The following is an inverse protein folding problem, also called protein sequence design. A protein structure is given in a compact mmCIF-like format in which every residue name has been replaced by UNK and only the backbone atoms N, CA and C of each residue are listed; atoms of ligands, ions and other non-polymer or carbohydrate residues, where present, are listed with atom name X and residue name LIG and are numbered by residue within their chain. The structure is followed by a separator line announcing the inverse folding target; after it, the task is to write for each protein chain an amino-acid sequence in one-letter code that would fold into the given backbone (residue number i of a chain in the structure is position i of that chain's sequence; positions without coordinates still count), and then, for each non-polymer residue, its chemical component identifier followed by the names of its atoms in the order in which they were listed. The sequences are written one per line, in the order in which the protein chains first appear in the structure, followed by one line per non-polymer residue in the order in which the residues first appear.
data_IF_611597697474
#
_entry.id   IF_611597697474
#
_cell.length_a   1.000
_cell.length_b   1.000
_cell.length_c   1.000
_cell.angle_alpha   90.00
_cell.angle_beta   90.00
_cell.angle_gamma   90.00
#
_symmetry.space_group_name_H-M   'P 1'
#
loop_
_entity.id
_entity.type
_entity.pdbx_description
1 polymer ?
#
# COMPACT_ATOMS: atom_id res chain seq x y z
N UNK A 1 38.93 -20.69 18.64
CA UNK A 1 38.39 -20.84 17.65
C UNK A 1 37.43 -19.40 17.21
N UNK A 2 37.57 -18.34 16.08
CA UNK A 2 36.63 -17.43 15.80
C UNK A 2 35.50 -18.20 15.02
N UNK A 3 34.80 -17.94 15.75
CA UNK A 3 33.56 -17.60 15.12
C UNK A 3 33.11 -16.58 14.00
N UNK A 4 32.75 -17.64 13.24
CA UNK A 4 32.27 -16.71 12.07
C UNK A 4 30.86 -16.64 11.91
N UNK A 5 30.83 -15.58 12.45
CA UNK A 5 29.16 -15.11 11.96
C UNK A 5 28.57 -15.14 10.86
N UNK A 6 28.20 -15.90 10.30
CA UNK A 6 27.58 -15.90 8.75
C UNK A 6 26.19 -14.87 8.78
N UNK A 7 26.86 -13.63 8.83
CA UNK A 7 25.25 -12.79 8.45
C UNK A 7 24.55 -13.29 7.42
N UNK A 8 23.11 -13.56 8.01
CA UNK A 8 21.97 -14.19 7.29
C UNK A 8 22.10 -13.07 6.08
N UNK A 9 22.04 -13.34 4.83
CA UNK A 9 22.10 -12.38 4.12
C UNK A 9 20.50 -13.14 4.16
N UNK A 10 19.39 -11.83 4.61
CA UNK A 10 17.90 -12.74 4.40
C UNK A 10 17.80 -12.02 2.75
N UNK A 11 16.62 -13.35 2.21
CA UNK A 11 16.15 -13.42 0.64
C UNK A 11 16.06 -11.61 0.61
N UNK A 12 16.92 -10.97 -0.47
CA UNK A 12 16.45 -9.72 -0.68
C UNK A 12 16.23 -10.10 -2.40
N UNK A 13 14.71 -8.71 -2.80
CA UNK A 13 14.23 -8.56 -3.86
C UNK A 13 14.01 -7.62 -4.54
N UNK A 14 13.76 -7.17 -5.69
CA UNK A 14 13.41 -5.89 -6.40
C UNK A 14 12.15 -6.25 -6.93
N UNK A 15 11.88 -5.04 -7.12
CA UNK A 15 10.14 -5.25 -7.65
C UNK A 15 9.57 -4.10 -8.59
N UNK A 16 8.92 -3.83 -9.27
CA UNK A 16 8.50 -2.63 -9.61
C UNK A 16 6.38 -2.72 -9.82
N UNK A 17 6.27 -1.51 -9.26
CA UNK A 17 4.84 -1.48 -9.75
C UNK A 17 4.64 -0.43 -10.13
N UNK A 18 3.25 -0.60 -11.71
CA UNK A 18 2.57 0.20 -11.88
C UNK A 18 1.06 0.04 -11.84
N UNK A 19 0.78 1.55 -11.54
CA UNK A 19 -0.50 1.52 -11.47
C UNK A 19 -1.60 3.08 -11.78
N UNK A 20 -2.78 2.99 -12.33
CA UNK A 20 -3.62 4.21 -12.84
C UNK A 20 -4.83 4.19 -11.93
N UNK A 21 -5.47 5.13 -11.27
CA UNK A 21 -6.56 5.25 -10.69
C UNK A 21 -7.15 6.38 -11.02
N UNK A 22 -9.03 5.99 -11.41
CA UNK A 22 -10.03 7.10 -11.37
C UNK A 22 -10.01 7.63 -10.13
N UNK A 23 -10.67 8.90 -9.62
CA UNK A 23 -11.61 8.88 -9.02
C UNK A 23 -12.47 10.10 -9.52
N UNK A 24 -13.89 10.12 -8.67
CA UNK A 24 -14.90 11.03 -8.78
C UNK A 24 -15.82 11.52 -7.30
N UNK A 25 -15.94 12.73 -7.09
CA UNK A 25 -16.83 13.00 -5.92
C UNK A 25 -18.32 12.76 -5.91
N UNK A 26 -18.81 11.95 -6.34
CA UNK A 26 -20.39 11.92 -6.30
C UNK A 26 -21.37 12.70 -5.94
N UNK A 27 -20.70 13.39 -4.30
CA UNK A 27 -21.70 14.10 -3.67
C UNK A 27 -21.28 14.42 -3.10
N UNK A 28 -21.05 15.86 -2.28
CA UNK A 28 -20.35 16.43 -1.17
C UNK A 28 -19.81 15.39 -0.12
N UNK A 29 -18.33 15.06 0.14
CA UNK A 29 -17.88 14.40 0.89
C UNK A 29 -17.70 12.91 0.37
N UNK A 30 -18.49 12.66 -0.30
CA UNK A 30 -18.34 11.01 -0.89
C UNK A 30 -17.56 10.92 -1.99
N UNK A 31 -16.80 10.38 -2.21
CA UNK A 31 -15.49 10.02 -3.11
C UNK A 31 -16.07 8.47 -3.36
N UNK A 32 -15.43 7.95 -4.97
CA UNK A 32 -16.24 7.07 -5.46
C UNK A 32 -14.69 6.40 -6.07
N UNK A 33 -13.53 5.20 -5.74
CA UNK A 33 -12.13 5.34 -6.73
C UNK A 33 -12.30 3.81 -6.98
N UNK A 34 -11.30 3.61 -8.21
CA UNK A 34 -11.03 2.84 -9.38
C UNK A 34 -9.82 2.79 -9.45
N UNK A 35 -8.87 1.73 -9.03
CA UNK A 35 -7.13 2.20 -8.80
C UNK A 35 -6.83 0.46 -9.68
N UNK A 36 -6.30 0.58 -10.76
CA UNK A 36 -5.49 -0.76 -10.92
C UNK A 36 -4.10 -0.71 -10.75
N UNK A 37 -3.48 -1.74 -10.63
CA UNK A 37 -2.11 -2.64 -10.79
C UNK A 37 -1.48 -3.58 -11.05
N UNK A 38 -0.43 -3.07 -11.17
CA UNK A 38 0.64 -4.41 -12.28
C UNK A 38 1.88 -4.39 -10.73
N UNK A 39 2.04 -5.55 -10.56
CA UNK A 39 3.47 -5.36 -9.45
C UNK A 39 4.08 -6.71 -9.86
N UNK A 40 5.56 -6.72 -10.24
CA UNK A 40 6.45 -7.31 -10.40
C UNK A 40 6.93 -8.08 -9.07
N UNK A 41 7.69 -9.19 -9.07
CA UNK A 41 8.69 -9.37 -8.19
C UNK A 41 9.57 -10.45 -9.10
N UNK A 42 10.95 -10.86 -8.46
CA UNK A 42 11.57 -11.87 -8.91
C UNK A 42 12.70 -10.87 -9.71
N UNK A 43 13.68 -9.69 -9.28
CA UNK A 43 14.22 -8.45 -9.93
C UNK A 43 13.36 -7.83 -11.05
N UNK A 44 11.83 -7.75 -10.97
CA UNK A 44 11.37 -7.29 -11.55
C UNK A 44 11.03 -8.59 -12.90
N UNK A 45 11.11 -9.29 -12.75
CA UNK A 45 11.25 -10.44 -13.97
C UNK A 45 10.67 -11.06 -13.97
N UNK A 46 9.20 -11.13 -12.82
CA UNK A 46 8.41 -11.92 -12.95
C UNK A 46 6.54 -11.22 -12.57
N UNK A 47 5.91 -11.35 -13.16
CA UNK A 47 4.75 -10.77 -12.72
C UNK A 47 4.22 -11.34 -11.50
N UNK A 48 4.03 -10.81 -10.41
CA UNK A 48 3.77 -11.48 -9.25
C UNK A 48 2.03 -10.92 -9.25
N UNK A 49 1.66 -10.03 -9.00
CA UNK A 49 0.24 -9.84 -9.26
C UNK A 49 -0.32 -8.63 -10.08
N UNK A 50 -1.64 -8.61 -10.08
CA UNK A 50 -2.38 -7.47 -10.49
C UNK A 50 -3.59 -7.82 -9.80
N UNK A 51 -4.35 -6.22 -9.60
CA UNK A 51 -5.67 -6.23 -9.28
C UNK A 51 -6.31 -5.23 -9.51
N UNK A 52 -7.82 -5.15 -9.63
CA UNK A 52 -8.69 -4.10 -9.51
C UNK A 52 -9.04 -3.71 -8.17
N UNK A 53 -8.67 -2.65 -7.71
CA UNK A 53 -9.00 -1.99 -6.25
C UNK A 53 -10.42 -1.16 -6.65
N UNK A 54 -11.46 -1.31 -5.85
CA UNK A 54 -13.19 -0.82 -5.77
C UNK A 54 -13.59 -0.31 -4.72
N UNK A 55 -13.26 1.08 -4.50
CA UNK A 55 -13.21 1.94 -3.20
C UNK A 55 -14.43 2.83 -3.56
N UNK A 56 -15.08 3.50 -1.96
CA UNK A 56 -15.97 4.06 -1.43
C UNK A 56 -14.95 5.40 -0.20
N UNK A 57 -15.59 6.13 -0.30
CA UNK A 57 -14.57 6.95 0.79
C UNK A 57 -15.79 8.19 0.88
N UNK A 58 -15.59 8.27 2.45
CA UNK A 58 -16.28 9.62 3.06
C UNK A 58 -15.64 10.25 3.66
N UNK A 59 -15.84 11.91 3.73
CA UNK A 59 -15.34 12.80 4.25
C UNK A 59 -16.06 12.95 5.52
N UNK A 60 -16.04 12.42 6.98
CA UNK A 60 -16.92 12.41 7.91
C UNK A 60 -16.49 14.01 8.44
N UNK A 61 -15.35 14.78 8.30
CA UNK A 61 -15.07 16.23 8.68
C UNK A 61 -13.57 16.91 8.24
N UNK A 62 -13.15 17.63 8.22
CA UNK A 62 -11.86 18.36 8.08
C UNK A 62 -10.77 17.09 8.56
N UNK A 63 -11.19 16.76 9.43
CA UNK A 63 -9.84 15.95 10.47
C UNK A 63 -9.92 14.22 9.62
N UNK A 64 -11.18 13.62 9.38
CA UNK A 64 -11.46 12.11 9.37
C UNK A 64 -12.16 12.03 8.28
N UNK A 65 -11.95 10.80 7.70
CA UNK A 65 -12.61 10.24 6.26
C UNK A 65 -12.56 8.63 6.86
N UNK A 66 -13.34 7.88 6.25
CA UNK A 66 -13.40 6.85 6.25
C UNK A 66 -13.86 6.00 5.02
N UNK A 67 -13.42 4.50 5.20
CA UNK A 67 -13.32 4.13 3.74
C UNK A 67 -13.88 2.44 3.72
N UNK A 68 -14.67 2.21 2.78
CA UNK A 68 -14.50 0.52 2.30
C UNK A 68 -13.85 0.84 1.15
N UNK A 69 -13.73 -0.93 1.09
CA UNK A 69 -12.90 -0.98 -0.58
C UNK A 69 -12.67 -2.57 -0.93
N UNK A 70 -13.18 -3.35 -1.87
CA UNK A 70 -13.11 -4.68 -2.03
C UNK A 70 -11.89 -4.37 -3.73
N UNK A 71 -11.16 -5.70 -3.33
CA UNK A 71 -10.09 -6.06 -4.59
C UNK A 71 -9.88 -7.05 -4.58
N UNK A 72 -10.86 -7.78 -5.52
CA UNK A 72 -10.04 -8.86 -6.73
C UNK A 72 -8.55 -8.61 -7.26
N UNK A 73 -8.00 -9.86 -6.87
CA UNK A 73 -6.80 -9.86 -7.45
C UNK A 73 -6.15 -11.22 -7.54
N UNK A 74 -5.43 -11.05 -8.55
CA UNK A 74 -4.66 -12.17 -9.55
C UNK A 74 -3.31 -12.35 -9.02
N UNK A 75 -2.85 -13.51 -8.14
CA UNK A 75 -1.25 -13.58 -7.76
C UNK A 75 -0.91 -14.67 -8.34
N UNK A 76 0.53 -14.45 -8.47
CA UNK A 76 0.97 -15.76 -9.25
C UNK A 76 1.63 -16.71 -7.66
N UNK A 77 1.44 -17.83 -7.78
CA UNK A 77 2.44 -18.81 -6.39
C UNK A 77 3.22 -19.64 -7.37
N UNK A 78 3.82 -19.30 -8.48
CA UNK A 78 4.49 -20.74 -8.93
C UNK A 78 3.89 -21.48 -10.15
N UNK A 79 3.03 -21.90 -9.61
CA UNK A 79 1.80 -22.93 -9.90
C UNK A 79 0.67 -22.30 -11.14
N UNK A 80 0.84 -21.08 -10.91
CA UNK A 80 -0.22 -20.63 -11.72
C UNK A 80 -0.93 -19.39 -11.15
N UNK A 81 -1.25 -18.54 -11.39
CA UNK A 81 -2.56 -16.87 -11.18
C UNK A 81 -3.74 -17.62 -10.02
N UNK A 82 -3.97 -17.11 -8.55
CA UNK A 82 -4.73 -17.62 -7.89
C UNK A 82 -5.17 -16.00 -8.22
N UNK A 83 -7.31 -16.46 -7.97
CA UNK A 83 -7.96 -15.08 -8.03
C UNK A 83 -8.23 -15.18 -6.35
N UNK A 84 -8.03 -13.89 -5.81
CA UNK A 84 -8.37 -13.82 -4.13
C UNK A 84 -9.19 -12.08 -3.84
N UNK A 85 -10.05 -12.06 -3.15
CA UNK A 85 -10.80 -11.24 -2.67
C UNK A 85 -10.34 -10.86 -1.35
N UNK A 86 -9.99 -9.45 -1.81
CA UNK A 86 -9.75 -8.48 -0.46
C UNK A 86 -10.59 -7.51 -0.25
N UNK A 87 -11.45 -7.64 0.89
CA UNK A 87 -11.94 -6.86 1.80
C UNK A 87 -11.54 -5.73 2.23
N UNK A 88 -11.30 -3.90 2.59
CA UNK A 88 -10.90 -3.38 4.07
C UNK A 88 -11.89 -2.51 4.37
N UNK A 89 -11.71 -1.97 5.33
CA UNK A 89 -11.97 -0.53 6.11
C UNK A 89 -10.93 0.34 6.13
N UNK A 90 -11.38 1.75 6.17
CA UNK A 90 -10.29 2.51 6.19
C UNK A 90 -10.63 3.44 7.13
N UNK A 91 -9.71 3.90 8.37
CA UNK A 91 -10.17 5.27 9.12
C UNK A 91 -8.98 5.94 8.56
N UNK A 92 -9.12 7.22 8.13
CA UNK A 92 -7.73 8.04 7.81
C UNK A 92 -8.15 9.61 8.58
N UNK A 93 -6.84 9.61 9.50
CA UNK A 93 -6.74 11.47 10.35
C UNK A 93 -5.87 11.94 9.17
N UNK A 94 -6.59 13.22 9.33
CA UNK A 94 -5.45 14.03 8.37
C UNK A 94 -5.03 15.50 9.52
N UNK A 95 -4.16 15.90 9.35
CA UNK A 95 -3.65 17.44 9.97
C UNK A 95 -3.07 18.10 8.91
N UNK A 96 -3.22 19.72 8.63
CA UNK A 96 -2.72 20.34 7.66
C UNK A 96 -2.04 21.35 8.14
N UNK A 97 -0.64 21.54 8.10
CA UNK A 97 -0.13 22.57 8.91
C UNK A 97 0.74 23.64 8.02
N UNK A 98 -0.03 24.43 7.42
CA UNK A 98 1.16 24.80 6.23
C UNK A 98 1.19 24.28 5.45
N UNK A 99 2.34 23.69 4.52
CA UNK A 99 2.85 23.02 3.38
C UNK A 99 2.86 21.92 3.96
N UNK A 100 2.76 21.08 5.20
CA UNK A 100 2.79 19.81 5.60
C UNK A 100 1.31 19.45 6.23
N UNK A 101 1.41 18.36 5.88
CA UNK A 101 0.00 17.54 6.01
C UNK A 101 0.89 16.07 6.50
N UNK A 102 -0.28 15.99 7.69
CA UNK A 102 0.01 14.85 8.35
C UNK A 102 -1.20 14.10 8.19
N UNK A 103 -0.86 12.17 7.85
CA UNK A 103 -1.63 11.29 8.08
C UNK A 103 -1.27 10.60 8.85
N UNK A 104 -2.88 9.87 9.63
CA UNK A 104 -2.93 8.15 10.18
C UNK A 104 -3.66 7.76 9.62
N UNK A 105 -3.61 6.24 8.88
CA UNK A 105 -4.51 5.76 8.68
C UNK A 105 -4.48 4.29 9.24
N UNK A 106 -5.67 3.94 9.62
CA UNK A 106 -5.65 2.78 10.39
C UNK A 106 -6.54 1.63 9.09
N UNK A 107 -5.89 0.48 8.83
CA UNK A 107 -7.40 -0.35 8.02
C UNK A 107 -7.17 -1.51 8.24
N UNK A 108 -8.27 -2.29 8.79
CA UNK A 108 -8.51 -3.62 8.69
C UNK A 108 -8.28 -4.07 7.40
N UNK A 109 -8.10 -5.19 7.31
CA UNK A 109 -8.77 -5.63 6.00
C UNK A 109 -8.38 -7.10 5.88
N UNK A 110 -9.01 -7.62 5.04
CA UNK A 110 -9.60 -9.75 5.35
C UNK A 110 -9.03 -10.23 3.75
N UNK A 111 -8.87 -11.14 3.57
CA UNK A 111 -8.25 -11.83 2.41
C UNK A 111 -9.00 -13.13 2.35
N UNK A 112 -9.84 -12.91 1.45
CA UNK A 112 -10.64 -14.71 0.98
C UNK A 112 -9.49 -15.32 0.04
N UNK A 113 -9.62 -16.56 0.47
CA UNK A 113 -8.64 -17.61 0.18
C UNK A 113 -9.66 -19.26 -0.67
N UNK A 114 -9.38 -19.46 -1.38
CA UNK A 114 -10.17 -20.80 -2.07
C UNK A 114 -9.14 -21.51 -0.94
N UNK A 115 -10.00 -22.45 0.02
CA UNK A 115 -9.16 -23.63 0.91
C UNK A 115 -8.51 -23.66 1.30
N UNK A 116 -8.61 -22.09 2.17
CA UNK A 116 -7.37 -21.85 3.38
C UNK A 116 -7.93 -20.82 4.20
N UNK A 117 -7.21 -20.73 5.32
CA UNK A 117 -7.85 -19.54 6.21
C UNK A 117 -7.67 -18.35 5.76
N UNK A 118 -8.60 -16.78 5.91
CA UNK A 118 -8.76 -15.98 5.50
C UNK A 118 -7.84 -14.86 6.20
N UNK A 119 -6.53 -14.67 5.83
CA UNK A 119 -6.04 -14.09 6.95
C UNK A 119 -6.35 -11.92 7.27
N UNK A 120 -6.76 -12.08 8.13
CA UNK A 120 -6.88 -10.83 8.80
C UNK A 120 -5.25 -9.86 9.27
N UNK A 121 -5.60 -8.89 8.18
CA UNK A 121 -4.44 -8.40 9.07
C UNK A 121 -5.20 -6.35 9.45
N UNK A 122 -4.52 -5.98 10.48
CA UNK A 122 -4.74 -4.47 11.06
C UNK A 122 -3.09 -3.56 10.45
N UNK A 123 -3.51 -2.24 10.00
CA UNK A 123 -2.25 -1.79 9.22
C UNK A 123 -2.49 -0.53 9.54
N UNK A 124 -1.58 0.20 10.11
CA UNK A 124 -1.34 1.49 10.73
C UNK A 124 0.13 2.22 9.70
N UNK A 125 -0.77 2.64 9.21
CA UNK A 125 0.21 3.80 8.40
C UNK A 125 0.54 5.19 8.87
N UNK A 126 1.78 5.73 8.96
CA UNK A 126 1.97 7.38 9.47
C UNK A 126 2.42 7.50 7.97
N UNK A 127 2.10 8.77 7.65
CA UNK A 127 2.41 9.59 6.24
C UNK A 127 2.35 11.37 6.66
N UNK A 128 3.88 11.71 6.32
CA UNK A 128 4.17 13.32 6.09
C UNK A 128 4.22 13.69 4.66
N UNK A 129 3.31 14.81 4.35
CA UNK A 129 3.63 14.93 3.20
C UNK A 129 4.21 16.53 3.27
N UNK A 130 4.38 17.13 2.55
CA UNK A 130 5.42 18.68 2.33
C UNK A 130 5.25 18.99 1.27
N UNK A 131 4.39 20.56 0.68
CA UNK A 131 4.72 20.76 -0.36
C UNK A 131 5.79 21.27 -0.70
N UNK A 132 6.15 21.31 -1.66
CA UNK A 132 8.16 21.78 -2.19
C UNK A 132 7.71 23.50 -3.30
N UNK A 133 7.03 22.79 -4.06
CA UNK A 133 6.50 23.93 -5.02
C UNK A 133 4.87 23.92 -5.86
N UNK A 134 5.00 25.00 -6.74
CA UNK A 134 3.95 24.45 -8.17
C UNK A 134 3.31 23.29 -8.08
N UNK A 135 2.28 22.61 -7.66
CA UNK A 135 2.37 20.96 -8.14
C UNK A 135 2.98 19.78 -7.95
N UNK A 136 3.91 20.09 -6.91
CA UNK A 136 5.32 19.59 -6.50
C UNK A 136 5.10 18.53 -4.90
N UNK A 137 5.12 17.86 -4.36
CA UNK A 137 4.66 17.53 -3.31
C UNK A 137 5.63 16.31 -2.80
N UNK A 138 6.86 16.32 -1.63
CA UNK A 138 7.40 14.67 -1.83
C UNK A 138 6.18 14.40 -0.08
N UNK A 139 7.01 13.15 0.03
CA UNK A 139 6.58 12.07 1.13
C UNK A 139 7.32 11.69 1.67
N UNK A 140 7.06 10.97 2.57
CA UNK A 140 7.63 9.86 3.65
C UNK A 140 6.74 9.46 4.50
N UNK A 141 6.97 7.94 3.95
CA UNK A 141 5.79 7.33 5.14
C UNK A 141 6.09 5.86 5.82
N UNK A 142 5.63 5.27 6.59
CA UNK A 142 5.68 3.96 7.49
C UNK A 142 4.61 3.72 7.99
N UNK A 143 4.42 2.47 7.28
CA UNK A 143 3.51 1.05 7.28
C UNK A 143 3.54 -0.15 8.31
N UNK A 144 2.53 -0.62 9.46
CA UNK A 144 3.01 -1.79 9.95
C UNK A 144 1.97 -2.66 10.06
N UNK A 145 1.70 -3.88 9.86
CA UNK A 145 1.11 -4.63 9.78
C UNK A 145 1.00 -5.92 10.50
N UNK A 146 0.17 -6.07 11.27
CA UNK A 146 -0.30 -6.98 12.21
C UNK A 146 -1.19 -7.99 11.74
N UNK A 147 -1.14 -9.32 12.20
CA UNK A 147 -1.83 -10.13 11.80
C UNK A 147 -3.15 -10.81 12.61
N UNK A 148 -3.88 -10.73 12.62
CA UNK A 148 -4.92 -10.18 13.91
C UNK A 148 -5.46 -11.60 14.30
N UNK A 149 -5.79 -12.60 13.32
CA UNK A 149 -5.62 -14.17 13.45
C UNK A 149 -4.95 -14.93 13.04
N UNK A 150 -3.70 -14.76 12.96
CA UNK A 150 -2.20 -15.91 13.42
C UNK A 150 -2.45 -16.10 14.82
N UNK A 151 -1.95 -17.25 14.89
CA UNK A 151 -1.49 -18.11 16.06
C UNK A 151 -0.20 -18.02 16.31
N UNK A 152 0.84 -17.10 15.75
CA UNK A 152 2.37 -17.09 16.36
C UNK A 152 2.31 -16.29 17.70
N UNK A 153 3.64 -16.08 18.45
CA UNK A 153 4.09 -15.63 19.29
C UNK A 153 3.82 -13.77 19.30
N UNK A 154 4.29 -13.24 17.87
CA UNK A 154 4.16 -12.14 17.69
C UNK A 154 2.76 -11.72 16.37
N UNK A 155 2.15 -10.96 16.71
CA UNK A 155 1.46 -10.17 15.72
C UNK A 155 1.96 -9.66 14.25
N UNK A 156 3.28 -8.57 14.78
CA UNK A 156 3.55 -7.92 13.90
C UNK A 156 4.70 -8.63 12.88
N UNK A 157 4.00 -8.85 11.51
CA UNK A 157 4.62 -8.97 10.04
C UNK A 157 5.38 -8.98 9.24
N UNK A 158 5.12 -7.72 9.61
CA UNK A 158 5.75 -6.61 7.90
C UNK A 158 5.53 -4.89 8.15
N UNK A 159 7.18 -4.40 7.68
CA UNK A 159 6.83 -3.27 7.66
C UNK A 159 7.26 -2.53 6.05
N UNK A 160 6.58 -1.15 5.88
CA UNK A 160 6.76 -0.51 4.72
C UNK A 160 7.42 0.10 4.94
N UNK A 161 8.27 0.87 4.70
CA UNK A 161 8.61 2.26 4.82
C UNK A 161 8.62 2.61 3.04
N UNK A 162 8.46 4.13 2.68
CA UNK A 162 8.49 4.62 1.63
C UNK A 162 8.75 6.17 1.64
N UNK A 163 9.42 6.35 0.50
CA UNK A 163 9.60 7.80 -0.21
C UNK A 163 9.22 7.98 -1.21
N UNK A 164 8.98 9.33 -1.67
CA UNK A 164 8.50 9.66 -2.78
C UNK A 164 7.76 11.20 -3.00
N UNK A 165 7.37 11.35 -3.95
CA UNK A 165 7.08 12.55 -4.95
C UNK A 165 5.77 12.17 -5.49
N UNK A 166 4.91 13.74 -5.67
CA UNK A 166 3.74 13.53 -6.50
C UNK A 166 3.90 14.82 -6.91
N UNK A 167 3.59 14.86 -8.39
CA UNK A 167 3.23 16.05 -9.00
C UNK A 167 1.68 16.39 -9.84
N UNK A 168 1.36 17.19 -10.01
CA UNK A 168 0.26 17.66 -10.40
C UNK A 168 0.44 18.11 -11.86
N UNK A 169 0.17 17.19 -12.98
CA UNK A 169 0.74 18.04 -14.62
C UNK A 169 -0.60 18.38 -14.49
N UNK A 170 -1.65 18.48 -14.16
CA UNK A 170 -2.81 19.67 -14.38
C UNK A 170 -4.21 19.21 -13.49
N UNK A 171 -5.48 19.95 -13.35
CA UNK A 171 -5.90 20.55 -12.11
C UNK A 171 -6.64 18.46 -12.11
N UNK A 172 -6.73 17.70 -12.88
CA UNK A 172 -7.10 16.39 -13.26
C UNK A 172 -6.24 15.59 -13.07
N UNK A 173 -4.64 15.81 -13.12
CA UNK A 173 -4.13 14.46 -13.47
C UNK A 173 -2.52 14.45 -12.83
N UNK A 174 -2.14 13.71 -11.78
CA UNK A 174 -1.45 13.51 -11.28
C UNK A 174 -0.57 12.55 -10.90
N UNK A 175 0.75 12.86 -11.02
CA UNK A 175 1.84 11.55 -11.36
C UNK A 175 2.42 11.15 -9.37
N UNK A 176 2.85 9.96 -9.87
CA UNK A 176 3.62 9.80 -8.17
C UNK A 176 4.65 8.93 -8.56
N UNK A 177 5.90 9.12 -8.07
CA UNK A 177 6.99 8.46 -8.26
C UNK A 177 7.61 7.61 -6.56
N UNK A 178 7.53 6.63 -5.78
CA UNK A 178 7.25 6.31 -4.60
C UNK A 178 8.92 5.22 -4.83
N UNK A 179 9.92 4.93 -3.75
CA UNK A 179 10.39 3.54 -3.50
C UNK A 179 9.79 3.41 -2.47
N UNK A 180 9.90 2.30 -2.12
CA UNK A 180 9.63 1.05 -0.91
C UNK A 180 10.68 0.41 -0.53
N UNK A 181 10.80 0.34 0.80
CA UNK A 181 11.37 -0.76 1.46
C UNK A 181 10.17 -1.79 2.14
N UNK A 182 10.05 -3.31 1.57
CA UNK A 182 9.52 -3.66 2.64
C UNK A 182 10.42 -4.91 3.04
N UNK A 183 9.98 -5.16 4.79
CA UNK A 183 10.65 -5.76 5.15
C UNK A 183 9.87 -6.55 6.26
N UNK A 184 9.96 -8.20 5.74
CA UNK A 184 9.43 -9.23 6.25
C UNK A 184 10.17 -9.11 7.71
N UNK A 185 9.26 -9.84 9.20
CA UNK A 185 9.34 -9.89 10.59
C UNK A 185 8.48 -11.06 11.15
N UNK A 186 9.85 -11.44 11.90
CA UNK A 186 9.08 -12.65 12.72
C UNK A 186 8.62 -13.97 12.19
N UNK A 187 9.21 -14.03 11.16
CA UNK A 187 9.23 -15.24 10.37
C UNK A 187 10.72 -15.85 9.94
N UNK A 188 10.53 -17.34 10.00
CA UNK A 188 11.20 -18.29 9.47
C UNK A 188 12.87 -17.45 8.44
N UNK A 189 11.76 -17.17 6.90
CA UNK A 189 12.70 -16.84 6.21
C UNK A 189 12.22 -14.89 5.88
N UNK A 190 12.35 -14.18 6.77
CA UNK A 190 12.18 -12.93 6.09
C UNK A 190 12.40 -12.58 5.03
N UNK A 191 11.40 -11.96 3.74
CA UNK A 191 11.80 -11.39 3.13
C UNK A 191 12.45 -9.82 3.28
N UNK A 192 13.52 -9.19 1.76
CA UNK A 192 13.21 -7.67 2.20
C UNK A 192 13.52 -7.35 0.65
N UNK A 193 12.27 -7.00 0.59
CA UNK A 193 12.09 -6.01 -0.88
C UNK A 193 12.01 -4.85 -1.34
N UNK A 194 13.20 -4.44 -1.86
CA UNK A 194 13.23 -3.25 -2.64
C UNK A 194 11.98 -2.83 -3.73
N UNK A 195 11.07 -1.66 -4.34
CA UNK A 195 10.67 -1.36 -4.90
C UNK A 195 10.09 0.13 -5.61
N UNK A 196 10.35 0.35 -6.49
CA UNK A 196 10.11 1.30 -7.49
C UNK A 196 8.73 1.52 -8.06
N UNK A 197 7.90 2.09 -7.94
CA UNK A 197 6.39 2.45 -7.64
C UNK A 197 5.99 3.71 -8.75
N UNK A 198 5.83 3.62 -9.99
CA UNK A 198 4.87 4.60 -10.45
C UNK A 198 3.16 4.61 -10.57
N UNK A 199 2.50 5.50 -10.58
CA UNK A 199 1.50 5.51 -10.49
C UNK A 199 0.29 6.71 -11.49
N UNK A 200 -0.24 6.51 -12.35
CA UNK A 200 -1.40 7.84 -12.40
C UNK A 200 -2.57 8.49 -11.56
N UNK A 201 -3.18 9.58 -11.30
CA UNK A 201 -4.27 9.62 -10.85
C UNK A 201 -4.79 10.41 -11.60
N UNK A 202 -6.32 10.18 -12.40
CA UNK A 202 -7.10 11.07 -12.87
C UNK A 202 -8.51 11.15 -12.09
N UNK A 203 -8.54 12.39 -11.83
CA UNK A 203 -9.97 13.18 -10.76
C UNK A 203 -11.18 13.54 -11.71
N UNK A 204 -12.08 12.90 -12.21
CA UNK A 204 -13.07 13.07 -12.77
C UNK A 204 -14.07 14.28 -11.71
N UNK A 205 -14.61 15.38 -12.83
CA UNK A 205 -15.70 16.43 -12.33
C UNK A 205 -17.03 15.77 -11.88
#
# INVERSE_FOLDING_TARGET
MPTVFFAQFGNQDFGTWGGVSVNKEVVDGLNVDADFQVRTDDNSTRLNQYFLDLGAKYKVNKYFRTGISWRPRMTNNWSGYKLENRLYLDLTGKLKLNDISLYLRSRIQTTSKRNAENPTYQRIRFKVKIKLDKGLKAFVQDEFFFHLNGTGTSNYKKNRFGLGFEYEISDYLQMSLKYLRITEVNQAYPLRMNVIALGLSYSIE
#
